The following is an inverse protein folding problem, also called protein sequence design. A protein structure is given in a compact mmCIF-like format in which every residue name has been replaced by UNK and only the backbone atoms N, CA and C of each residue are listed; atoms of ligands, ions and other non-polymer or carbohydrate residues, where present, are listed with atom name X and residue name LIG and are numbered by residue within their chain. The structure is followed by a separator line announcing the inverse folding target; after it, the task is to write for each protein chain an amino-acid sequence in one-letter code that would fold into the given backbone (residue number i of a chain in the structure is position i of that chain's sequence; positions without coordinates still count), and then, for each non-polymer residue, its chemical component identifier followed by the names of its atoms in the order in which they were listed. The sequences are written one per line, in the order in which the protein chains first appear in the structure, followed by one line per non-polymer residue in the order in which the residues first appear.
data_IF_401013806237
#
_entry.id   IF_401013806237
#
_cell.length_a   1.000
_cell.length_b   1.000
_cell.length_c   1.000
_cell.angle_alpha   90.00
_cell.angle_beta   90.00
_cell.angle_gamma   90.00
#
_symmetry.space_group_name_H-M   'P 1'
#
loop_
_entity.id
_entity.type
_entity.pdbx_description
1 polymer ?
#
# COMPACT_ATOMS: atom_id res chain seq x y z
N UNK A 1 -7.07 11.78 -16.65
CA UNK A 1 -5.77 11.09 -15.49
C UNK A 1 -6.57 11.23 -14.30
N UNK A 2 -7.49 12.74 -13.95
CA UNK A 2 -8.24 12.59 -12.54
C UNK A 2 -8.91 10.80 -12.43
N UNK A 3 -9.45 10.71 -13.16
CA UNK A 3 -10.50 9.62 -13.23
C UNK A 3 -10.15 8.37 -12.76
N UNK A 4 -8.71 8.25 -13.39
CA UNK A 4 -7.85 6.59 -13.30
C UNK A 4 -7.22 6.96 -11.77
N UNK A 5 -6.51 8.23 -11.28
CA UNK A 5 -6.58 8.25 -10.13
C UNK A 5 -7.10 8.12 -8.67
N UNK A 6 -8.33 8.80 -9.16
CA UNK A 6 -9.55 8.63 -7.93
C UNK A 6 -9.77 6.90 -8.38
N UNK A 7 -10.08 6.47 -9.23
CA UNK A 7 -10.63 4.74 -9.66
C UNK A 7 -10.08 4.17 -9.13
N UNK A 8 -8.17 3.83 -9.31
CA UNK A 8 -7.23 3.64 -8.54
C UNK A 8 -7.27 3.61 -6.98
N UNK A 9 -7.44 4.80 -6.27
CA UNK A 9 -7.42 4.84 -5.09
C UNK A 9 -8.86 4.01 -4.52
N UNK A 10 -9.83 4.41 -4.99
CA UNK A 10 -11.07 2.98 -4.72
C UNK A 10 -11.16 2.19 -4.88
N UNK A 11 -10.05 1.28 -5.89
CA UNK A 11 -10.33 0.16 -6.04
C UNK A 11 -9.17 -0.64 -4.41
N UNK A 12 -8.08 0.22 -3.98
CA UNK A 12 -7.90 -0.52 -2.94
C UNK A 12 -8.83 -0.60 -1.29
N UNK A 13 -8.17 -1.81 -1.13
CA UNK A 13 -8.95 -1.91 0.43
C UNK A 13 -7.58 -2.09 1.35
N UNK A 14 -7.87 -1.54 2.77
CA UNK A 14 -6.93 -1.67 3.62
C UNK A 14 -6.56 -3.41 4.38
N UNK A 15 -5.64 -3.35 4.04
CA UNK A 15 -4.88 -5.07 4.27
C UNK A 15 -4.71 -4.82 5.57
N UNK A 16 -4.19 -3.59 6.63
CA UNK A 16 -4.61 -3.96 7.73
C UNK A 16 -5.37 -4.29 8.69
N UNK A 17 -6.29 -3.16 8.12
CA UNK A 17 -7.63 -2.96 8.79
C UNK A 17 -8.62 -4.95 8.36
N UNK A 18 -8.45 -5.23 7.59
CA UNK A 18 -9.27 -6.40 6.92
C UNK A 18 -8.37 -7.41 7.92
N UNK A 19 -7.05 -7.76 7.73
CA UNK A 19 -6.28 -9.04 7.84
C UNK A 19 -6.75 -8.63 9.77
N UNK A 20 -6.58 -7.22 10.29
CA UNK A 20 -7.19 -7.45 12.13
C UNK A 20 -8.54 -8.09 11.89
N UNK A 21 -9.16 -7.73 11.55
CA UNK A 21 -11.08 -7.86 11.49
C UNK A 21 -10.72 -9.29 11.26
N UNK A 22 -10.38 -10.25 10.23
CA UNK A 22 -9.66 -11.39 10.24
C UNK A 22 -9.55 -12.37 11.22
N UNK A 23 -8.70 -11.93 12.04
CA UNK A 23 -7.73 -12.38 13.25
C UNK A 23 -8.52 -11.86 14.48
N UNK A 24 -9.48 -11.14 14.53
CA UNK A 24 -10.32 -11.01 16.02
C UNK A 24 -11.47 -12.05 15.94
N UNK A 25 -11.92 -12.09 14.36
CA UNK A 25 -13.13 -12.98 14.44
C UNK A 25 -12.65 -14.60 13.92
N UNK A 26 -11.40 -14.77 14.14
CA UNK A 26 -10.99 -16.03 14.21
C UNK A 26 -10.92 -16.54 12.19
N UNK A 27 -11.36 -15.89 11.27
CA UNK A 27 -12.03 -16.20 10.60
C UNK A 27 -11.01 -16.08 9.35
N UNK A 28 -9.87 -16.20 9.63
CA UNK A 28 -8.66 -16.02 8.61
C UNK A 28 -7.99 -17.34 7.77
N UNK A 29 -8.07 -18.13 8.29
CA UNK A 29 -8.47 -19.28 7.72
C UNK A 29 -9.76 -20.04 7.12
N UNK A 30 -10.79 -19.26 7.06
CA UNK A 30 -12.19 -19.50 6.38
C UNK A 30 -12.03 -19.47 5.20
N UNK A 31 -12.51 -19.90 4.29
CA UNK A 31 -12.58 -19.60 2.69
C UNK A 31 -13.10 -18.16 2.11
N UNK A 32 -13.77 -17.70 2.75
CA UNK A 32 -13.65 -16.01 2.23
C UNK A 32 -12.36 -15.04 2.93
N UNK A 33 -12.04 -15.20 4.00
CA UNK A 33 -10.90 -15.06 4.92
C UNK A 33 -9.78 -15.07 3.81
N UNK A 34 -9.37 -16.35 3.13
CA UNK A 34 -8.08 -16.87 2.72
C UNK A 34 -8.87 -16.11 1.01
N UNK A 35 -9.69 -16.41 0.56
CA UNK A 35 -9.72 -15.10 -0.69
C UNK A 35 -9.59 -13.21 -0.16
N UNK A 36 -10.26 -12.94 0.84
CA UNK A 36 -9.88 -11.46 0.88
C UNK A 36 -8.20 -11.38 1.33
N UNK A 37 -7.65 -11.97 1.46
CA UNK A 37 -5.93 -11.88 2.06
C UNK A 37 -5.85 -11.86 0.45
N UNK A 38 -6.19 -12.93 -0.10
CA UNK A 38 -5.37 -13.21 -1.88
C UNK A 38 -5.57 -11.89 -2.57
N UNK A 39 -6.46 -11.66 -2.21
CA UNK A 39 -7.26 -10.22 -2.82
C UNK A 39 -6.35 -8.86 -2.49
N UNK A 40 -6.47 -8.74 -1.15
CA UNK A 40 -5.69 -7.83 -0.66
C UNK A 40 -3.77 -8.20 -1.19
N UNK A 41 -3.49 -9.14 -1.12
CA UNK A 41 -1.65 -8.97 -1.62
C UNK A 41 -1.57 -8.54 -3.37
N UNK A 42 -2.74 -9.09 -3.83
CA UNK A 42 -2.69 -8.59 -5.35
C UNK A 42 -2.94 -7.22 -5.67
N UNK A 43 -3.75 -6.50 -4.81
CA UNK A 43 -4.06 -5.61 -4.52
C UNK A 43 -2.48 -4.74 -4.53
N UNK A 44 -1.74 -4.85 -2.98
CA UNK A 44 -0.44 -4.03 -2.39
C UNK A 44 0.65 -4.66 -3.86
N UNK A 45 0.69 -5.28 -4.55
CA UNK A 45 1.59 -5.71 -5.84
C UNK A 45 0.46 -4.84 -7.29
N UNK A 46 -0.29 -4.70 -7.25
CA UNK A 46 -0.65 -3.71 -7.98
C UNK A 46 -0.49 -2.52 -7.80
N UNK A 47 -0.33 -2.10 -6.66
CA UNK A 47 -0.52 -0.60 -5.92
C UNK A 47 0.93 -0.42 -7.18
N UNK A 48 2.42 -1.13 -6.99
CA UNK A 48 3.47 -0.69 -7.93
C UNK A 48 3.38 0.24 -8.52
N UNK A 49 2.55 -1.30 -10.02
CA UNK A 49 2.49 0.04 -11.44
C UNK A 49 1.27 1.04 -11.53
N UNK A 50 0.35 1.21 -10.77
CA UNK A 50 -0.44 2.31 -10.21
C UNK A 50 0.41 3.61 -9.70
N UNK A 51 1.22 3.47 -8.59
CA UNK A 51 2.53 4.27 -8.75
C UNK A 51 3.18 5.25 -9.51
N UNK A 52 3.35 4.36 -10.24
CA UNK A 52 4.23 4.46 -11.26
C UNK A 52 3.52 5.10 -12.57
N UNK A 53 2.54 5.31 -12.77
CA UNK A 53 1.26 4.95 -13.93
C UNK A 53 1.41 6.89 -13.68
N UNK A 54 0.87 7.11 -12.26
CA UNK A 54 -0.13 8.44 -11.88
C UNK A 54 1.07 9.64 -12.39
N UNK A 55 2.77 9.82 -12.06
CA UNK A 55 3.52 10.50 -12.35
C UNK A 55 4.05 10.63 -13.63
N UNK A 56 3.86 9.84 -14.44
CA UNK A 56 3.51 9.39 -15.86
C UNK A 56 2.86 9.94 -16.61
N UNK A 57 1.62 9.83 -16.14
CA UNK A 57 0.20 10.45 -16.55
C UNK A 57 0.16 12.25 -16.62
N UNK A 58 1.04 12.67 -15.58
CA UNK A 58 0.56 14.06 -15.73
C UNK A 58 1.30 14.78 -15.94
N UNK A 59 2.35 14.37 -16.19
CA UNK A 59 3.10 14.89 -17.49
C UNK A 59 2.57 15.09 -18.83
N UNK A 60 2.70 16.33 -19.10
CA UNK A 60 2.09 17.44 -20.36
C UNK A 60 2.79 18.01 -21.98
N UNK A 61 3.84 17.16 -21.53
CA UNK A 61 5.30 17.89 -22.39
C UNK A 61 5.61 16.71 -23.28
N UNK A 62 5.72 15.01 -23.73
CA UNK A 62 6.48 14.48 -23.63
C UNK A 62 5.36 13.53 -24.60
N UNK A 63 6.46 12.57 -25.30
CA UNK A 63 5.42 11.34 -26.31
C UNK A 63 5.25 10.57 -25.14
N UNK A 64 3.95 9.84 -24.86
CA UNK A 64 3.76 9.05 -24.01
C UNK A 64 4.42 7.83 -24.20
N UNK A 65 4.79 7.32 -25.24
CA UNK A 65 5.75 6.11 -25.32
C UNK A 65 7.40 6.02 -24.64
N UNK A 66 7.55 7.18 -24.99
CA UNK A 66 9.21 7.70 -24.93
C UNK A 66 9.31 7.97 -22.85
N UNK A 67 8.12 8.35 -22.97
CA UNK A 67 8.16 8.01 -20.70
C UNK A 67 7.71 7.19 -20.61
N UNK A 68 6.88 6.71 -20.86
CA UNK A 68 6.41 5.05 -20.41
C UNK A 68 7.93 3.78 -20.83
N UNK A 69 8.49 3.86 -21.81
CA UNK A 69 9.51 3.11 -21.79
C UNK A 69 10.52 3.68 -20.54
N UNK A 70 11.10 4.64 -20.97
CA UNK A 70 12.01 5.59 -19.69
C UNK A 70 11.62 4.79 -18.29
N UNK A 71 10.55 5.46 -17.86
CA UNK A 71 9.83 5.11 -16.73
C UNK A 71 10.14 3.58 -16.05
N UNK A 72 9.24 2.57 -17.21
CA UNK A 72 9.19 1.25 -17.18
C UNK A 72 11.05 0.63 -17.17
N UNK A 73 12.14 1.14 -18.14
CA UNK A 73 13.16 0.82 -17.32
C UNK A 73 14.49 0.76 -16.46
N UNK A 74 13.47 2.73 -15.95
CA UNK A 74 14.25 3.27 -14.90
C UNK A 74 13.12 1.96 -13.30
N UNK A 75 12.13 2.00 -13.70
CA UNK A 75 12.26 0.94 -12.54
C UNK A 75 12.73 -0.82 -12.70
N UNK A 76 12.60 -1.29 -13.90
CA UNK A 76 13.01 -2.06 -13.94
C UNK A 76 14.60 -2.62 -13.59
N UNK A 77 15.12 -1.29 -13.50
CA UNK A 77 16.63 -1.47 -13.47
C UNK A 77 16.81 -0.85 -11.90
N UNK A 78 16.02 -0.41 -11.27
CA UNK A 78 15.70 -0.37 -9.97
C UNK A 78 15.48 -1.43 -8.93
N UNK A 79 14.13 -1.94 -9.61
CA UNK A 79 13.92 -3.26 -8.97
C UNK A 79 14.95 -4.21 -9.13
N UNK A 80 15.71 -4.08 -10.33
CA UNK A 80 16.91 -5.43 -10.34
C UNK A 80 17.51 -5.10 -9.67
N UNK A 81 18.42 -4.03 -9.46
CA UNK A 81 19.39 -3.76 -8.29
C UNK A 81 19.22 -3.88 -6.46
N UNK A 82 17.68 -3.67 -6.79
CA UNK A 82 17.22 -3.73 -4.95
C UNK A 82 16.86 -5.49 -5.03
N UNK A 83 16.37 -6.10 -5.93
CA UNK A 83 16.30 -7.95 -5.71
C UNK A 83 17.69 -8.11 -5.95
N UNK A 84 18.76 -8.02 -6.20
CA UNK A 84 19.91 -8.63 -6.28
C UNK A 84 21.05 -8.19 -5.53
N UNK A 85 20.96 -6.64 -5.10
CA UNK A 85 21.77 -5.77 -3.94
C UNK A 85 21.04 -6.01 -2.29
N UNK A 86 19.86 -5.40 -2.74
CA UNK A 86 19.15 -4.89 -1.40
C UNK A 86 19.46 -5.89 -0.63
N UNK A 87 19.26 -6.91 -0.58
CA UNK A 87 18.96 -8.33 0.43
C UNK A 87 20.49 -8.43 0.94
N UNK A 88 21.60 -8.83 0.28
CA UNK A 88 22.81 -8.84 1.22
C UNK A 88 23.04 -7.71 1.90
N UNK A 89 23.03 -6.24 1.06
CA UNK A 89 23.13 -5.18 1.59
C UNK A 89 22.33 -4.69 3.20
N UNK A 90 20.92 -4.82 2.88
CA UNK A 90 20.62 -4.36 4.00
C UNK A 90 20.24 -5.33 5.47
N UNK A 91 21.02 -6.99 4.92
CA UNK A 91 21.44 -7.80 5.70
C UNK A 91 22.78 -7.36 6.94
N UNK A 92 23.51 -6.78 5.99
CA UNK A 92 25.11 -6.59 6.41
C UNK A 92 24.91 -5.37 7.36
N UNK A 93 23.84 -4.00 6.43
CA UNK A 93 23.74 -2.83 7.34
C UNK A 93 22.96 -3.21 8.90
N UNK A 94 21.92 -3.79 8.71
CA UNK A 94 21.50 -4.36 10.12
C UNK A 94 21.88 -5.17 11.07
N UNK A 95 22.58 -5.82 10.35
CA UNK A 95 23.73 -6.22 11.51
C UNK A 95 24.34 -5.47 11.88
N UNK A 96 25.36 -4.93 11.23
CA UNK A 96 26.09 -3.73 12.03
C UNK A 96 24.98 -2.87 13.07
N UNK A 97 24.25 -2.42 13.19
CA UNK A 97 23.22 -1.64 13.68
C UNK A 97 22.96 -2.26 14.65
N UNK A 98 22.19 -4.00 15.03
CA UNK A 98 21.70 -4.65 15.56
C UNK A 98 23.07 -5.01 16.79
N UNK A 99 24.37 -4.75 16.82
CA UNK A 99 25.50 -5.61 17.17
C UNK A 99 25.40 -4.26 18.23
N UNK A 100 24.95 -2.84 18.42
CA UNK A 100 24.75 -1.92 19.14
C UNK A 100 23.79 -2.38 20.27
N UNK A 101 22.95 -3.00 20.00
CA UNK A 101 22.14 -3.45 21.61
C UNK A 101 21.55 -2.03 21.81
N UNK A 102 21.26 -1.08 20.97
CA UNK A 102 20.25 0.08 21.47
C UNK A 102 19.34 -0.70 20.44
N UNK A 103 17.72 -0.52 21.04
CA UNK A 103 16.60 -0.09 20.48
C UNK A 103 16.11 1.51 19.38
N UNK A 104 16.63 2.56 20.23
CA UNK A 104 16.72 3.47 20.07
C UNK A 104 17.61 3.91 18.17
N UNK A 105 18.30 3.37 18.15
CA UNK A 105 19.39 3.79 17.22
C UNK A 105 18.97 2.53 15.79
N UNK A 106 18.32 1.44 16.36
CA UNK A 106 17.71 0.39 15.58
C UNK A 106 16.38 1.38 14.77
N UNK A 107 15.65 1.47 15.23
CA UNK A 107 14.23 2.13 14.89
C UNK A 107 14.89 3.75 14.18
N UNK A 108 15.61 4.24 14.32
CA UNK A 108 16.24 5.10 14.01
C UNK A 108 16.64 4.97 12.75
N UNK A 109 17.67 4.03 12.42
CA UNK A 109 18.19 2.94 11.10
C UNK A 109 17.42 2.69 10.41
N UNK A 110 15.71 2.35 10.34
CA UNK A 110 15.36 1.59 9.90
C UNK A 110 14.44 3.15 9.20
N UNK A 111 14.26 3.71 10.12
CA UNK A 111 13.64 4.99 9.61
C UNK A 111 14.40 6.09 8.47
N UNK A 112 15.71 5.80 8.86
CA UNK A 112 16.89 6.68 8.10
C UNK A 112 16.58 5.63 6.44
N UNK A 113 16.69 4.21 6.44
CA UNK A 113 17.00 3.39 5.41
C UNK A 113 15.83 4.03 4.60
N UNK A 114 14.26 3.82 5.50
CA UNK A 114 13.43 4.12 4.65
C UNK A 114 12.71 5.63 3.92
N UNK A 115 13.33 6.39 4.42
CA UNK A 115 13.41 8.00 4.22
C UNK A 115 14.91 8.17 2.68
N UNK A 116 15.40 7.23 3.06
CA UNK A 116 17.09 7.45 2.14
C UNK A 116 15.90 7.22 0.78
N UNK A 117 15.79 5.66 0.84
CA UNK A 117 14.94 5.14 -0.18
C UNK A 117 13.36 5.78 -0.99
N UNK A 118 12.83 6.49 -0.13
CA UNK A 118 11.88 7.63 -0.19
C UNK A 118 12.81 8.20 -1.21
N UNK A 119 13.65 9.19 -1.06
CA UNK A 119 14.16 9.82 -1.53
C UNK A 119 15.39 9.79 -2.73
N UNK A 120 15.61 8.50 -3.17
CA UNK A 120 16.28 7.88 -3.94
C UNK A 120 15.15 7.84 -4.89
N UNK A 121 13.98 7.75 -4.54
CA UNK A 121 12.77 7.17 -5.85
C UNK A 121 12.64 8.29 -6.38
N UNK A 122 12.35 9.61 -5.64
CA UNK A 122 11.89 10.80 -5.59
C UNK A 122 12.88 11.60 -7.07
N UNK A 123 14.37 11.24 -6.69
CA UNK A 123 15.43 11.90 -7.60
C UNK A 123 15.51 10.61 -9.15
N UNK A 124 14.89 9.83 -8.84
CA UNK A 124 14.69 9.14 -9.86
C UNK A 124 13.17 9.34 -10.86
N UNK A 125 12.33 10.53 -10.46
CA UNK A 125 11.39 10.83 -10.57
C UNK A 125 9.71 10.14 -10.60
N UNK A 126 10.45 9.11 -9.52
CA UNK A 126 8.86 8.53 -8.90
C UNK A 126 8.56 9.17 -7.53
N UNK A 127 7.90 8.43 -6.95
CA UNK A 127 6.71 8.96 -5.71
C UNK A 127 7.77 8.53 -4.58
N UNK A 128 7.86 9.50 -2.97
CA UNK A 128 8.07 9.13 -1.95
C UNK A 128 7.23 7.77 -1.65
N UNK A 129 6.31 7.32 -2.08
CA UNK A 129 5.30 6.67 -1.44
C UNK A 129 6.33 5.20 -1.98
N UNK A 130 6.29 4.98 -3.36
CA UNK A 130 7.24 4.03 -3.93
C UNK A 130 8.46 4.02 -3.37
N UNK A 131 9.57 4.25 -2.78
CA UNK A 131 10.62 4.35 -2.37
C UNK A 131 10.13 3.84 -0.68
N UNK A 132 9.71 4.48 0.24
CA UNK A 132 9.28 3.53 1.34
C UNK A 132 8.40 2.26 1.66
N UNK A 133 7.84 2.36 0.48
CA UNK A 133 7.42 0.95 -0.09
C UNK A 133 8.63 -0.65 -0.50
N UNK A 134 8.86 0.24 -1.20
CA UNK A 134 10.49 -0.56 -1.47
C UNK A 134 11.34 -1.23 -0.20
N UNK A 135 11.66 0.13 0.47
CA UNK A 135 12.15 -0.54 1.59
C UNK A 135 11.48 -1.07 2.58
N UNK A 136 10.65 -1.19 2.45
CA UNK A 136 9.52 -1.77 3.53
C UNK A 136 9.85 -3.29 2.68
N UNK A 137 9.90 -3.89 1.52
CA UNK A 137 9.50 -5.23 1.04
C UNK A 137 11.35 -5.20 0.95
N UNK A 138 12.19 -4.68 1.29
CA UNK A 138 13.51 -5.28 1.12
C UNK A 138 13.70 -5.59 2.42
N UNK A 139 13.31 -4.55 3.58
CA UNK A 139 13.57 -5.01 5.26
C UNK A 139 12.70 -6.15 5.42
N UNK A 140 11.56 -6.65 4.55
CA UNK A 140 10.83 -7.87 5.20
C UNK A 140 11.71 -9.04 4.23
N UNK A 141 12.46 -8.73 3.70
CA UNK A 141 13.31 -9.86 3.31
C UNK A 141 14.84 -10.61 4.29
N UNK A 142 14.66 -9.54 5.57
CA UNK A 142 15.71 -9.40 5.59
C UNK A 142 15.83 -10.81 7.09
N UNK A 143 17.20 -11.11 7.43
CA UNK A 143 16.70 -11.62 9.30
C UNK A 143 15.63 -10.98 10.41
N UNK A 144 15.83 -9.24 9.88
CA UNK A 144 15.87 -8.15 10.83
C UNK A 144 14.24 -8.29 11.12
N UNK A 145 13.46 -8.50 10.27
CA UNK A 145 11.92 -8.38 9.70
C UNK A 145 10.97 -8.70 11.00
N UNK A 146 11.00 -9.03 12.22
CA UNK A 146 10.75 -9.40 13.36
C UNK A 146 10.56 -8.06 14.03
N UNK A 147 12.03 -8.23 13.98
CA UNK A 147 12.70 -6.69 15.40
C UNK A 147 12.51 -5.35 14.85
N UNK A 148 12.26 -5.07 13.39
CA UNK A 148 12.04 -4.33 12.96
C UNK A 148 9.91 -3.89 12.76
N UNK A 149 9.52 -5.23 13.11
CA UNK A 149 7.79 -4.69 12.59
C UNK A 149 7.79 -4.55 14.43
N UNK A 150 8.06 -5.44 15.32
CA UNK A 150 8.15 -5.20 16.45
C UNK A 150 8.61 -3.50 17.24
N UNK A 151 9.55 -3.33 16.83
CA UNK A 151 10.33 -2.39 16.94
C UNK A 151 9.62 -0.78 16.45
N UNK A 152 9.04 -0.61 15.16
CA UNK A 152 8.35 0.32 14.44
C UNK A 152 6.70 0.31 14.87
N UNK A 153 6.27 -0.88 14.97
CA UNK A 153 4.82 -0.63 15.10
C UNK A 153 4.08 0.21 16.27
N UNK A 154 5.30 0.99 17.17
CA UNK A 154 4.71 2.45 18.24
C UNK A 154 4.99 3.23 17.25
N UNK A 155 5.67 3.89 16.29
CA UNK A 155 6.36 4.57 15.68
C UNK A 155 5.49 4.41 14.24
N UNK A 156 4.88 3.16 13.75
CA UNK A 156 4.37 4.02 12.59
C UNK A 156 2.58 4.04 13.02
N UNK A 157 2.35 3.87 14.36
CA UNK A 157 0.91 3.83 14.65
C UNK A 157 0.47 5.48 15.03
N UNK A 158 2.37 6.47 15.83
CA UNK A 158 1.48 7.62 15.53
C UNK A 158 1.70 8.32 14.54
N UNK A 159 2.70 7.63 13.45
CA UNK A 159 2.73 8.35 11.82
C UNK A 159 1.60 7.93 11.23
N UNK A 160 1.05 7.10 12.00
CA UNK A 160 -0.39 6.75 11.07
C UNK A 160 -1.58 7.67 11.39
N UNK A 161 -1.67 7.67 12.98
CA UNK A 161 -2.63 8.81 13.79
C UNK A 161 -2.14 10.63 12.91
N UNK A 162 -0.77 10.68 12.68
CA UNK A 162 -0.25 12.02 12.30
C UNK A 162 -0.97 12.31 11.06
N UNK A 163 -0.66 11.42 9.98
CA UNK A 163 -1.31 11.10 8.50
C UNK A 163 -2.58 11.50 8.64
N UNK A 164 -3.61 10.72 9.23
CA UNK A 164 -5.35 10.95 9.01
C UNK A 164 -5.64 11.99 9.70
N UNK A 165 -4.84 12.71 11.04
CA UNK A 165 -4.60 14.31 11.44
C UNK A 165 -4.67 15.32 10.14
N UNK A 166 -3.38 15.23 9.81
CA UNK A 166 -2.90 16.19 8.38
C UNK A 166 -4.21 15.99 7.24
N UNK A 167 -4.91 14.44 6.58
CA UNK A 167 -5.76 14.49 5.60
C UNK A 167 -6.79 14.58 6.31
N UNK A 168 -7.56 14.43 7.30
CA UNK A 168 -8.79 15.73 8.12
C UNK A 168 -8.97 16.78 7.96
N UNK A 169 -7.37 17.58 8.44
CA UNK A 169 -7.18 19.33 8.49
C UNK A 169 -7.51 19.33 6.96
N UNK A 170 -7.62 18.70 5.68
CA UNK A 170 -7.61 19.10 4.29
C UNK A 170 -9.24 19.54 3.74
N UNK A 171 -10.00 18.54 4.79
CA UNK A 171 -11.16 18.40 4.61
C UNK A 171 -11.93 19.88 4.71
N UNK A 172 -12.33 20.23 4.09
CA UNK A 172 -13.56 21.43 3.79
C UNK A 172 -14.89 21.28 4.73
N UNK A 173 -14.80 21.32 6.02
CA UNK A 173 -16.34 21.08 6.62
C UNK A 173 -17.36 21.63 6.21
N UNK A 174 -17.24 22.75 5.84
CA UNK A 174 -18.87 23.48 5.26
C UNK A 174 -18.88 22.78 3.72
N UNK A 175 -18.32 22.28 3.22
CA UNK A 175 -18.80 21.35 1.84
C UNK A 175 -19.11 19.83 2.44
N UNK A 176 -18.58 19.37 3.18
CA UNK A 176 -19.02 18.33 4.18
C UNK A 176 -20.33 17.90 4.79
N UNK A 177 -20.94 19.02 5.44
CA UNK A 177 -21.82 19.61 5.92
C UNK A 177 -23.17 19.77 5.11
N UNK A 178 -22.63 20.69 4.15
CA UNK A 178 -23.88 21.19 2.87
C UNK A 178 -24.08 19.96 1.70
N UNK A 179 -23.06 19.08 1.37
CA UNK A 179 -23.80 18.07 0.95
C UNK A 179 -23.72 16.72 1.26
N UNK A 180 -23.75 16.48 2.92
CA UNK A 180 -23.45 15.77 3.64
C UNK A 180 -24.59 13.84 3.21
N UNK A 181 -25.65 14.47 3.03
CA UNK A 181 -26.51 13.43 2.41
C UNK A 181 -26.10 12.32 1.02
N UNK A 182 -25.78 13.77 0.64
CA UNK A 182 -24.73 13.71 -1.05
C UNK A 182 -23.38 12.36 -0.96
N UNK A 183 -22.50 12.67 0.18
CA UNK A 183 -21.38 11.92 0.22
C UNK A 183 -21.63 10.52 0.86
N UNK A 184 -22.72 10.70 1.72
CA UNK A 184 -23.48 9.54 2.39
C UNK A 184 -23.98 8.51 1.60
N UNK A 185 -24.42 8.90 0.72
CA UNK A 185 -24.96 8.59 -0.45
C UNK A 185 -24.15 7.93 -1.56
N UNK A 186 -23.41 8.64 -2.07
CA UNK A 186 -21.66 8.10 -2.53
C UNK A 186 -21.41 6.96 -2.18
N UNK A 187 -20.90 7.23 -0.85
CA UNK A 187 -20.14 6.10 0.10
C UNK A 187 -20.80 4.84 0.17
N UNK A 188 -22.25 5.36 0.34
CA UNK A 188 -23.20 3.71 0.23
C UNK A 188 -23.20 3.02 -0.75
N UNK A 189 -23.49 3.30 -1.90
CA UNK A 189 -23.64 3.11 -3.60
C UNK A 189 -22.00 2.42 -4.14
N UNK A 190 -21.11 3.10 -3.34
CA UNK A 190 -19.48 2.77 -3.52
C UNK A 190 -19.40 1.66 -3.40
N UNK A 191 -19.85 1.20 -1.55
CA UNK A 191 -19.13 -0.05 -1.09
C UNK A 191 -20.32 -0.65 -1.51
N UNK A 192 -21.79 -0.51 -1.82
CA UNK A 192 -22.47 -1.89 -2.04
C UNK A 192 -22.09 -2.35 -3.91
N UNK A 193 -21.83 -1.09 -4.49
CA UNK A 193 -21.30 -1.58 -5.83
C UNK A 193 -19.34 -2.52 -6.01
N UNK A 194 -18.81 -1.97 -5.19
CA UNK A 194 -17.58 -2.77 -4.87
C UNK A 194 -17.65 -4.20 -4.01
N UNK A 195 -18.82 -4.21 -2.91
CA UNK A 195 -19.46 -5.47 -2.77
C UNK A 195 -19.72 -6.28 -4.09
N UNK A 196 -20.88 -5.78 -4.46
CA UNK A 196 -21.41 -6.58 -5.34
C UNK A 196 -20.45 -7.08 -6.59
N UNK A 197 -19.75 -6.26 -7.00
CA UNK A 197 -18.77 -6.58 -8.10
C UNK A 197 -17.66 -8.02 -7.44
N UNK A 198 -17.07 -7.69 -6.33
CA UNK A 198 -16.21 -8.54 -6.00
C UNK A 198 -17.19 -10.22 -5.94
N UNK A 199 -18.63 -10.14 -5.12
CA UNK A 199 -19.33 -11.08 -5.16
C UNK A 199 -19.25 -11.78 -6.54
N UNK A 200 -19.46 -11.12 -7.68
CA UNK A 200 -20.41 -11.27 -9.19
C UNK A 200 -18.69 -11.88 -9.47
N UNK A 201 -17.76 -11.53 -9.44
CA UNK A 201 -16.46 -11.79 -9.58
C UNK A 201 -15.79 -13.18 -9.15
N UNK A 202 -16.21 -13.38 -7.66
CA UNK A 202 -15.64 -14.58 -6.69
C UNK A 202 -16.80 -15.76 -7.31
N UNK A 203 -18.16 -15.61 -7.67
CA UNK A 203 -19.27 -16.73 -8.07
C UNK A 203 -18.42 -16.93 -9.96
N UNK A 204 -18.20 -15.58 -10.68
CA UNK A 204 -17.27 -16.60 -12.24
C UNK A 204 -16.35 -17.15 -11.53
N UNK A 205 -15.62 -16.66 -10.74
CA UNK A 205 -14.26 -17.98 -10.36
C UNK A 205 -15.13 -19.01 -9.83
N UNK A 206 -16.41 -19.34 -9.63
CA UNK A 206 -16.99 -21.13 -9.04
C UNK A 206 -16.88 -20.87 -7.97
N UNK A 207 -16.79 -19.78 -6.79
CA UNK A 207 -16.65 -20.47 -5.70
C UNK A 207 -18.60 -20.11 -5.12
N UNK A 208 -18.52 -20.68 -4.19
CA UNK A 208 -19.74 -20.43 -3.71
C UNK A 208 -20.43 -18.88 -3.03
N UNK A 209 -21.33 -18.07 -3.51
CA UNK A 209 -22.16 -16.86 -3.11
C UNK A 209 -22.06 -16.28 -2.03
N UNK A 210 -21.95 -17.32 -0.83
CA UNK A 210 -22.14 -17.02 0.42
C UNK A 210 -21.13 -16.45 0.63
N UNK A 211 -19.91 -17.36 0.12
CA UNK A 211 -18.10 -16.87 0.12
C UNK A 211 -17.99 -15.15 -0.50
N UNK A 212 -18.99 -15.00 -1.81
CA UNK A 212 -18.31 -14.28 -2.34
C UNK A 212 -19.19 -12.62 -1.62
N UNK A 213 -20.37 -12.73 -1.06
CA UNK A 213 -21.02 -11.71 -0.43
C UNK A 213 -19.99 -11.11 0.64
N UNK A 214 -19.34 -12.40 1.60
CA UNK A 214 -18.75 -11.89 2.75
C UNK A 214 -17.22 -11.23 2.71
N UNK A 215 -16.57 -11.63 1.19
CA UNK A 215 -15.44 -11.39 0.61
C UNK A 215 -15.84 -9.71 0.15
N UNK A 216 -16.89 -9.84 -0.45
CA UNK A 216 -16.96 -8.33 -1.04
C UNK A 216 -17.38 -7.18 0.07
N UNK A 217 -18.34 -7.70 1.59
CA UNK A 217 -18.51 -7.23 2.41
C UNK A 217 -17.28 -6.46 2.94
N UNK A 218 -16.33 -7.41 3.63
CA UNK A 218 -15.37 -7.43 4.23
C UNK A 218 -14.71 -6.31 3.28
N UNK A 219 -13.88 -6.21 2.14
CA UNK A 219 -13.15 -5.66 1.07
C UNK A 219 -13.98 -4.29 0.95
N UNK A 220 -15.01 -4.43 0.81
CA UNK A 220 -16.11 -2.98 0.57
C UNK A 220 -15.93 -1.79 1.38
#
# INVERSE_FOLDING_TARGET
TMAFVVGSALTMSSTAIVSKLLIERLDLNSRHGKLSIGILLFQDIAVIPILILIPALSSQSIDINTIFISISLKVILLLSILFWLGKPVMNFWFGLVAKQKSRELFVLNVLMVTMFFAYLTELAGLSYALGAFLAGMLISETRYRYQVESDISSFRDILLGLFFISVGMMLNLNVFFDNFWVILSILFAYTLFKASLIALLTKAFKYEMGVGIRTGVILG
#
